data_IF_570241854935
#
_entry.id   IF_570241854935
#
_cell.length_a   1.000
_cell.length_b   1.000
_cell.length_c   1.000
_cell.angle_alpha   90.00
_cell.angle_beta   90.00
_cell.angle_gamma   90.00
#
_symmetry.space_group_name_H-M   'P 1'
#
loop_
_entity.id
_entity.type
_entity.pdbx_description
1 polymer ?
#
# COMPACT_ATOMS: atom_id res chain seq x y z
N UNK A 1 44.52 10.49 -6.17
CA UNK A 1 44.57 10.61 -4.84
C UNK A 1 43.39 10.83 -4.29
N UNK A 2 41.91 11.32 -5.38
CA UNK A 2 40.41 11.56 -5.07
C UNK A 2 39.55 10.17 -4.94
N UNK A 3 39.71 9.28 -5.88
CA UNK A 3 39.49 7.96 -5.98
C UNK A 3 39.31 7.43 -4.14
N UNK A 4 40.81 7.54 -3.54
CA UNK A 4 40.97 6.80 -2.58
C UNK A 4 40.13 7.39 -1.31
N UNK A 5 39.85 8.53 -1.41
CA UNK A 5 38.90 9.52 -0.14
C UNK A 5 37.42 8.48 -0.39
N UNK A 6 36.86 8.22 -1.47
CA UNK A 6 35.43 8.06 -1.48
C UNK A 6 35.13 6.29 -1.14
N UNK A 7 36.72 5.59 -1.16
CA UNK A 7 36.53 4.38 -1.40
C UNK A 7 36.31 3.63 0.32
N UNK A 8 37.32 4.90 1.38
CA UNK A 8 36.94 4.62 2.30
C UNK A 8 36.09 5.09 2.81
N UNK A 9 35.41 6.33 2.64
CA UNK A 9 33.96 6.44 3.13
C UNK A 9 32.99 5.66 3.18
N UNK A 10 32.51 5.32 1.70
CA UNK A 10 31.82 4.18 1.44
C UNK A 10 32.04 3.04 2.12
N UNK A 11 33.40 2.29 2.57
CA UNK A 11 33.35 0.98 3.20
C UNK A 11 33.19 1.95 4.87
N UNK A 12 33.93 2.65 5.63
CA UNK A 12 33.13 3.12 6.49
C UNK A 12 31.83 3.47 6.77
N UNK A 13 31.10 3.68 6.20
CA UNK A 13 29.25 3.44 6.23
C UNK A 13 28.79 2.18 6.16
N UNK A 14 29.18 1.51 5.34
CA UNK A 14 29.02 0.07 4.70
C UNK A 14 28.87 -0.86 5.81
N UNK A 15 30.29 -0.65 6.63
CA UNK A 15 31.02 -0.80 8.06
C UNK A 15 29.82 -0.46 9.06
N UNK A 16 29.75 0.81 9.16
CA UNK A 16 28.69 1.39 10.35
C UNK A 16 27.16 0.48 9.78
N UNK A 17 27.06 0.75 8.61
CA UNK A 17 25.25 0.19 8.52
C UNK A 17 25.35 -0.93 8.96
N UNK A 18 26.76 -2.15 8.85
CA UNK A 18 26.59 -3.71 9.39
C UNK A 18 26.24 -3.47 10.46
N UNK A 19 27.34 -2.82 11.30
CA UNK A 19 27.33 -2.84 12.54
C UNK A 19 26.44 -2.68 13.50
N UNK A 20 24.92 -1.74 12.74
CA UNK A 20 23.83 -1.34 13.17
C UNK A 20 23.05 -2.25 13.09
N UNK A 21 22.69 -2.89 12.13
CA UNK A 21 21.97 -4.11 11.63
C UNK A 21 22.26 -5.50 12.68
N UNK A 22 23.25 -5.67 12.83
CA UNK A 22 23.42 -6.75 13.82
C UNK A 22 23.14 -6.52 15.48
N UNK A 23 23.29 -5.28 15.28
CA UNK A 23 23.19 -4.29 16.81
C UNK A 23 21.20 -4.57 17.14
N UNK A 24 20.65 -4.53 15.46
CA UNK A 24 19.46 -4.14 15.68
C UNK A 24 18.84 -5.33 16.12
N UNK A 25 19.15 -6.74 15.05
CA UNK A 25 18.50 -8.06 15.10
C UNK A 25 19.10 -9.06 16.43
N UNK A 26 20.21 -8.24 17.74
CA UNK A 26 20.16 -8.70 18.61
C UNK A 26 19.42 -8.32 19.32
N UNK A 27 19.12 -7.09 19.49
CA UNK A 27 18.17 -6.65 20.41
C UNK A 27 16.77 -6.96 19.99
N UNK A 28 16.50 -6.89 18.55
CA UNK A 28 14.79 -7.34 18.19
C UNK A 28 14.75 -9.40 18.80
N UNK A 29 16.12 -9.82 18.70
CA UNK A 29 16.25 -11.44 19.14
C UNK A 29 15.71 -11.32 20.83
N UNK A 30 16.61 -10.46 22.06
CA UNK A 30 16.66 -10.39 23.06
C UNK A 30 14.85 -9.79 23.58
N UNK A 31 14.69 -9.39 22.97
CA UNK A 31 12.96 -9.08 22.86
C UNK A 31 12.11 -9.74 22.45
N UNK A 32 12.47 -11.17 21.96
CA UNK A 32 11.66 -12.21 22.08
C UNK A 32 11.51 -12.12 20.61
N UNK A 33 11.38 -11.64 19.74
CA UNK A 33 12.09 -11.43 17.68
C UNK A 33 12.41 -12.67 17.85
N UNK A 34 12.13 -13.43 16.26
CA UNK A 34 12.77 -14.12 15.27
C UNK A 34 13.36 -13.53 14.09
N UNK A 35 14.29 -13.41 13.82
CA UNK A 35 14.82 -12.56 12.60
C UNK A 35 16.08 -13.93 12.20
N UNK A 36 15.89 -15.02 11.41
CA UNK A 36 16.51 -15.79 10.87
C UNK A 36 17.00 -15.68 9.75
N UNK A 37 18.10 -15.53 9.08
CA UNK A 37 18.91 -15.70 7.77
C UNK A 37 18.36 -14.72 7.21
N UNK A 38 18.33 -13.39 7.61
CA UNK A 38 17.75 -12.04 6.38
C UNK A 38 19.41 -11.00 7.34
N UNK A 39 19.67 -10.30 6.00
CA UNK A 39 19.72 -8.75 6.31
C UNK A 39 19.24 -8.25 5.03
N UNK A 40 19.27 -6.57 5.53
CA UNK A 40 18.78 -5.28 4.52
C UNK A 40 19.97 -5.18 3.95
N UNK A 41 19.57 -5.13 2.35
CA UNK A 41 20.34 -4.02 1.68
C UNK A 41 19.63 -3.52 0.49
N UNK A 42 20.33 -2.62 -0.69
CA UNK A 42 19.62 -2.37 -1.83
C UNK A 42 19.41 -3.03 -2.66
N UNK A 43 17.88 -3.51 -3.13
CA UNK A 43 17.91 -4.26 -4.38
C UNK A 43 16.73 -3.27 -5.42
N UNK A 44 16.78 -4.38 -6.33
CA UNK A 44 15.71 -3.56 -7.42
C UNK A 44 14.80 -2.01 -7.16
N UNK A 45 13.76 -2.16 -6.02
CA UNK A 45 12.75 -1.77 -5.65
C UNK A 45 12.94 -1.04 -3.87
N UNK A 46 14.49 -0.24 -4.00
CA UNK A 46 14.94 0.41 -3.08
C UNK A 46 15.44 -0.71 -2.22
N UNK A 47 15.75 -0.13 -0.82
CA UNK A 47 16.19 -1.41 -0.07
C UNK A 47 14.67 -2.50 0.45
N UNK A 48 15.27 -3.74 0.85
CA UNK A 48 14.31 -4.56 0.84
C UNK A 48 15.11 -5.67 1.98
N UNK A 49 14.47 -6.54 2.35
CA UNK A 49 14.79 -8.05 3.42
C UNK A 49 15.64 -8.92 2.35
N UNK A 50 16.49 -9.30 2.38
CA UNK A 50 17.34 -10.54 1.94
C UNK A 50 17.75 -12.06 2.70
N UNK A 51 17.63 -13.07 1.91
CA UNK A 51 18.57 -14.04 3.08
C UNK A 51 20.39 -13.49 2.87
N UNK A 52 20.47 -14.17 4.20
CA UNK A 52 22.30 -13.81 4.19
C UNK A 52 23.12 -15.36 3.44
N UNK A 53 21.83 -16.45 3.23
CA UNK A 53 22.32 -17.64 2.44
C UNK A 53 20.83 -17.88 1.66
N UNK A 54 21.17 -18.13 0.33
CA UNK A 54 20.41 -18.04 -0.40
C UNK A 54 19.64 -19.80 -0.02
N UNK A 55 20.60 -20.85 0.24
CA UNK A 55 20.56 -22.65 0.34
C UNK A 55 19.58 -22.44 1.90
N UNK A 56 18.84 -21.16 2.69
CA UNK A 56 18.47 -21.81 3.98
C UNK A 56 17.35 -20.73 3.75
N UNK A 57 16.34 -21.47 4.52
CA UNK A 57 14.96 -20.21 4.91
C UNK A 57 14.97 -19.16 5.88
N UNK A 58 14.18 -18.14 5.65
CA UNK A 58 14.27 -17.19 6.08
C UNK A 58 12.92 -16.44 6.73
N UNK A 59 13.43 -15.96 8.17
CA UNK A 59 11.95 -16.18 8.49
C UNK A 59 12.38 -15.14 9.56
N UNK A 60 11.04 -13.83 9.74
CA UNK A 60 10.85 -12.79 10.80
C UNK A 60 9.78 -13.02 11.58
N UNK A 61 9.87 -13.08 12.88
CA UNK A 61 8.41 -12.95 13.44
C UNK A 61 8.35 -11.84 14.59
N UNK A 62 7.78 -11.14 14.49
CA UNK A 62 7.96 -9.69 15.43
C UNK A 62 6.48 -9.95 16.59
N UNK A 63 7.20 -10.14 17.60
CA UNK A 63 5.94 -10.42 18.84
C UNK A 63 5.03 -9.30 19.12
N UNK A 64 3.79 -9.52 19.60
CA UNK A 64 2.58 -8.53 19.89
C UNK A 64 3.21 -7.36 20.92
N UNK A 65 4.01 -7.60 22.01
CA UNK A 65 4.85 -6.97 22.81
C UNK A 65 5.57 -6.04 21.84
N UNK A 66 6.18 -5.91 20.49
CA UNK A 66 6.61 -5.23 20.23
C UNK A 66 5.93 -4.55 18.55
N UNK A 67 4.94 -4.56 18.73
CA UNK A 67 3.86 -3.97 17.66
C UNK A 67 3.15 -2.64 18.35
N UNK A 68 3.77 -1.74 17.65
CA UNK A 68 3.29 -0.28 18.21
C UNK A 68 2.28 0.34 17.59
N UNK A 69 0.83 0.96 18.51
CA UNK A 69 -0.35 1.16 17.56
C UNK A 69 0.43 2.73 17.19
N UNK A 70 -0.08 2.75 15.97
CA UNK A 70 0.37 3.61 15.31
C UNK A 70 -0.52 6.14 16.09
N UNK A 71 -1.84 5.07 16.74
CA UNK A 71 -2.54 6.34 17.39
C UNK A 71 -1.05 6.80 18.95
N UNK A 72 -0.02 5.80 18.66
CA UNK A 72 0.45 6.17 19.92
C UNK A 72 1.84 6.69 19.54
N UNK A 73 2.49 7.28 18.04
CA UNK A 73 2.77 7.39 18.14
C UNK A 73 2.87 8.87 17.67
N UNK A 74 4.07 9.18 18.08
CA UNK A 74 4.44 11.13 17.32
C UNK A 74 5.79 11.40 17.41
N UNK A 75 5.72 12.86 16.55
CA UNK A 75 7.03 13.74 16.43
C UNK A 75 7.18 14.33 17.31
N UNK A 76 8.68 13.76 17.56
CA UNK A 76 9.59 14.69 18.62
C UNK A 76 10.88 15.06 17.98
N UNK A 77 11.02 16.36 17.74
CA UNK A 77 12.29 17.02 17.07
C UNK A 77 12.77 16.43 15.59
N UNK A 78 11.02 15.74 14.83
CA UNK A 78 11.38 15.51 13.60
C UNK A 78 11.64 13.83 13.75
N UNK A 79 12.03 12.98 14.57
CA UNK A 79 11.91 11.68 14.71
C UNK A 79 10.83 11.15 15.63
N UNK A 80 10.52 9.92 14.63
CA UNK A 80 9.36 8.91 15.65
C UNK A 80 9.56 8.56 17.20
N UNK A 81 8.40 8.90 17.60
CA UNK A 81 8.41 8.37 19.21
C UNK A 81 7.19 7.68 19.73
N UNK A 82 7.40 6.99 20.58
CA UNK A 82 6.28 6.45 21.51
C UNK A 82 5.93 7.78 22.65
N UNK A 83 4.38 8.12 22.37
CA UNK A 83 3.90 8.81 23.70
C UNK A 83 3.78 8.60 24.75
N UNK A 84 4.46 9.83 26.04
CA UNK A 84 4.81 8.83 27.02
C UNK A 84 4.01 8.55 28.12
N UNK A 85 3.03 8.62 27.99
CA UNK A 85 1.82 8.49 28.51
C UNK A 85 0.99 7.04 28.02
N UNK A 86 1.77 6.36 27.35
CA UNK A 86 1.04 4.92 26.76
C UNK A 86 2.26 3.57 27.37
N UNK A 87 1.19 2.45 27.80
CA UNK A 87 2.02 1.64 28.18
C UNK A 87 2.87 0.84 27.64
N UNK A 88 4.29 1.20 27.49
CA UNK A 88 5.16 0.36 26.81
C UNK A 88 6.41 0.62 27.50
N UNK A 89 7.34 -0.71 28.18
CA UNK A 89 8.87 -0.40 28.80
C UNK A 89 9.71 0.62 28.00
N UNK A 90 10.89 0.76 28.96
CA UNK A 90 11.90 1.50 28.48
C UNK A 90 12.36 0.99 27.51
N UNK A 91 12.57 -0.40 27.76
CA UNK A 91 12.95 -1.11 26.33
C UNK A 91 12.85 -1.18 25.40
N UNK A 92 11.27 -1.61 24.77
CA UNK A 92 10.74 -1.54 24.00
C UNK A 92 10.40 -0.22 23.24
N UNK A 93 10.72 0.98 24.00
CA UNK A 93 10.68 2.42 23.67
C UNK A 93 12.27 2.82 22.84
N UNK A 94 13.28 1.96 23.81
CA UNK A 94 14.30 2.32 22.91
C UNK A 94 14.82 1.46 22.13
N UNK A 95 14.55 0.43 21.83
CA UNK A 95 14.43 -0.14 20.50
C UNK A 95 13.47 0.21 19.38
N UNK A 96 12.21 0.51 19.71
CA UNK A 96 11.68 1.39 18.45
C UNK A 96 12.31 2.56 17.94
N UNK A 97 12.87 3.46 18.89
CA UNK A 97 13.72 5.00 18.60
C UNK A 97 14.74 4.59 17.73
N UNK A 98 15.78 3.73 18.22
CA UNK A 98 16.50 2.81 17.47
C UNK A 98 16.78 2.32 15.90
N UNK A 99 15.28 1.83 16.06
CA UNK A 99 14.91 1.34 14.85
C UNK A 99 14.31 2.04 13.91
N UNK A 100 13.11 2.70 14.32
CA UNK A 100 12.85 4.24 13.25
C UNK A 100 13.78 4.84 12.59
N UNK A 101 15.28 5.41 13.60
CA UNK A 101 16.09 6.70 13.56
C UNK A 101 16.75 5.93 12.30
N UNK A 102 16.99 4.34 12.44
CA UNK A 102 18.56 3.81 11.78
C UNK A 102 17.97 3.06 10.30
N UNK A 103 16.59 2.43 10.73
CA UNK A 103 16.23 1.48 9.57
C UNK A 103 15.05 1.73 9.03
N UNK A 104 13.90 3.06 9.43
CA UNK A 104 12.63 3.07 8.60
C UNK A 104 12.63 4.49 8.16
N UNK A 105 12.23 5.02 9.15
CA UNK A 105 11.86 6.96 9.35
C UNK A 105 12.78 7.19 9.08
N UNK A 106 14.04 7.41 9.81
CA UNK A 106 15.15 8.07 9.94
C UNK A 106 16.31 8.12 8.82
N UNK A 107 15.72 6.89 7.90
CA UNK A 107 16.87 6.33 6.71
C UNK A 107 16.77 6.95 5.83
N UNK A 108 15.59 6.29 4.87
CA UNK A 108 14.59 6.80 3.83
C UNK A 108 13.70 7.40 3.53
N UNK A 109 12.41 6.68 5.06
CA UNK A 109 11.70 6.33 5.13
C UNK A 109 10.43 7.99 4.72
N UNK A 110 10.84 8.73 5.65
CA UNK A 110 10.61 10.76 5.58
C UNK A 110 11.00 11.12 4.47
N UNK A 111 11.88 10.89 3.78
CA UNK A 111 12.23 11.68 2.90
C UNK A 111 11.43 11.05 1.41
N UNK A 112 11.37 9.91 1.35
CA UNK A 112 10.44 9.21 0.18
C UNK A 112 8.99 9.47 0.64
N UNK A 113 8.37 9.62 1.87
CA UNK A 113 7.37 10.32 2.16
C UNK A 113 7.22 11.65 1.53
N UNK A 114 8.63 12.03 1.57
CA UNK A 114 8.23 13.60 1.47
C UNK A 114 7.91 14.27 0.17
N UNK A 115 8.81 14.00 -0.26
CA UNK A 115 8.97 13.92 -1.90
C UNK A 115 7.91 13.41 -2.59
N UNK A 116 7.04 12.51 -2.41
CA UNK A 116 5.90 11.40 -2.78
C UNK A 116 4.92 12.99 -2.21
N UNK A 117 4.56 13.19 -1.27
CA UNK A 117 3.37 14.40 -0.66
C UNK A 117 3.69 15.92 -1.39
N UNK A 118 5.02 15.89 -1.90
CA UNK A 118 5.04 16.93 -2.55
C UNK A 118 4.75 17.08 -3.80
N UNK A 119 5.49 16.01 -4.22
CA UNK A 119 4.73 15.77 -5.90
C UNK A 119 3.09 15.60 -5.68
N UNK A 120 1.93 15.19 -4.95
CA UNK A 120 0.80 15.28 -4.95
C UNK A 120 0.59 16.90 -4.65
N UNK A 121 1.05 17.52 -3.73
CA UNK A 121 0.46 18.72 -3.42
C UNK A 121 0.34 19.70 -4.57
N UNK A 122 1.63 19.31 -5.89
CA UNK A 122 1.34 19.88 -6.87
C UNK A 122 0.37 19.87 -7.95
N UNK A 123 -0.12 18.33 -7.54
CA UNK A 123 -1.48 18.33 -9.06
C UNK A 123 -2.25 19.38 -8.50
N UNK A 124 -2.68 20.18 -10.06
CA UNK A 124 -3.51 21.05 -10.66
C UNK A 124 -5.03 20.67 -9.65
N UNK A 125 -6.23 21.71 -9.55
CA UNK A 125 -7.41 22.19 -9.17
C UNK A 125 -8.40 21.18 -10.06
N UNK A 126 -8.18 20.62 -10.83
CA UNK A 126 -9.07 19.93 -12.21
C UNK A 126 -8.42 18.39 -11.91
N UNK A 127 -7.19 18.17 -11.46
CA UNK A 127 -6.91 16.83 -10.92
C UNK A 127 -7.18 16.31 -9.59
N UNK A 128 -7.00 16.89 -8.81
CA UNK A 128 -7.33 17.29 -7.41
C UNK A 128 -8.74 16.50 -7.63
N UNK A 129 -9.64 17.61 -7.81
CA UNK A 129 -10.92 17.32 -8.24
C UNK A 129 -11.34 15.65 -8.40
N UNK A 130 -10.87 15.54 -9.98
CA UNK A 130 -10.76 14.30 -10.24
C UNK A 130 -10.45 12.72 -9.26
N UNK A 131 -9.33 13.08 -8.74
CA UNK A 131 -8.80 11.75 -7.88
C UNK A 131 -9.75 11.53 -6.41
N UNK A 132 -10.61 12.82 -6.14
CA UNK A 132 -11.42 13.07 -4.77
C UNK A 132 -12.73 12.49 -5.18
N UNK A 133 -12.82 12.69 -6.49
CA UNK A 133 -14.89 11.98 -7.22
C UNK A 133 -14.16 10.63 -7.05
N UNK A 134 -12.93 9.91 -8.03
CA UNK A 134 -12.89 8.68 -8.59
C UNK A 134 -12.17 7.73 -7.72
N UNK A 135 -10.69 8.03 -7.20
CA UNK A 135 -9.97 7.94 -6.40
C UNK A 135 -10.62 7.52 -4.81
N UNK A 136 -11.40 8.63 -4.21
CA UNK A 136 -11.95 9.11 -2.89
C UNK A 136 -10.62 9.49 -2.39
N UNK A 137 -9.76 10.10 -2.58
CA UNK A 137 -8.80 10.77 -1.98
C UNK A 137 -8.50 12.26 -1.91
N UNK A 138 -8.88 12.52 -1.19
CA UNK A 138 -9.51 14.24 -0.59
C UNK A 138 -7.80 15.24 -0.10
N UNK A 139 -6.86 15.30 -1.54
CA UNK A 139 -5.63 15.76 -1.39
C UNK A 139 -6.01 17.19 -0.86
N UNK A 140 -6.73 17.84 -1.06
CA UNK A 140 -6.81 18.84 -0.36
C UNK A 140 -6.89 19.11 1.29
N UNK A 141 -8.08 18.25 1.47
CA UNK A 141 -7.86 17.88 3.08
C UNK A 141 -6.82 17.31 3.86
N UNK A 142 -6.12 16.58 3.02
CA UNK A 142 -4.92 15.97 2.88
C UNK A 142 -3.32 16.52 3.25
N UNK A 143 -3.53 17.93 2.59
CA UNK A 143 -2.55 18.62 2.76
C UNK A 143 -2.64 20.03 3.59
N UNK A 144 -3.63 19.85 3.99
CA UNK A 144 -4.19 20.75 5.83
C UNK A 144 -3.72 20.75 6.75
N UNK A 145 -2.87 21.64 7.39
CA UNK A 145 -2.06 21.75 8.26
C UNK A 145 -0.57 22.08 8.78
N UNK A 146 0.33 21.29 9.27
CA UNK A 146 1.61 21.33 9.85
C UNK A 146 2.02 19.86 8.32
N UNK A 147 2.95 20.33 7.81
CA UNK A 147 3.75 19.61 6.85
C UNK A 147 4.26 17.94 7.32
N UNK A 148 4.89 18.53 8.73
CA UNK A 148 5.75 17.59 9.13
C UNK A 148 4.56 16.38 9.61
N UNK A 149 3.68 16.93 10.31
CA UNK A 149 2.13 15.91 10.57
C UNK A 149 1.79 15.13 9.49
N UNK A 150 1.64 15.94 8.28
CA UNK A 150 1.35 15.10 6.79
C UNK A 150 1.92 13.88 6.46
N UNK A 151 2.98 14.34 6.42
CA UNK A 151 4.37 12.72 6.37
C UNK A 151 4.36 11.96 7.15
N UNK A 152 4.45 12.51 8.24
CA UNK A 152 3.92 11.40 9.55
C UNK A 152 3.40 10.50 9.45
N UNK A 153 1.73 11.32 8.92
CA UNK A 153 0.56 10.29 9.00
C UNK A 153 0.46 9.17 7.88
N UNK A 154 0.94 10.37 6.45
CA UNK A 154 1.10 8.93 5.08
C UNK A 154 2.31 8.01 5.42
N UNK A 155 3.36 8.16 5.85
CA UNK A 155 4.38 7.69 6.58
C UNK A 155 3.66 6.38 6.87
N UNK A 156 2.58 6.47 8.57
CA UNK A 156 2.26 5.55 9.51
C UNK A 156 1.29 4.87 8.51
N UNK A 157 1.00 5.59 7.85
CA UNK A 157 -0.43 4.95 6.60
C UNK A 157 0.34 3.43 5.89
N UNK A 158 1.31 4.09 5.32
CA UNK A 158 1.69 3.06 4.42
C UNK A 158 2.16 2.12 4.93
N UNK A 159 3.05 2.03 5.78
CA UNK A 159 3.29 1.02 6.49
C UNK A 159 2.73 0.38 7.52
N UNK A 160 1.73 0.62 8.14
CA UNK A 160 0.74 0.30 9.28
C UNK A 160 -0.06 -1.11 9.03
N UNK A 161 0.42 -1.88 9.60
CA UNK A 161 -0.34 -3.40 9.48
C UNK A 161 -2.15 -3.71 10.26
N UNK A 162 -3.02 -3.86 9.74
CA UNK A 162 -4.05 -4.35 10.75
C UNK A 162 -3.72 -5.64 11.77
N UNK A 163 -3.54 -5.18 13.22
CA UNK A 163 -3.88 -6.38 13.77
C UNK A 163 -5.32 -5.80 15.20
N UNK A 164 -5.20 -7.35 15.14
CA UNK A 164 -6.50 -6.59 16.31
C UNK A 164 -7.34 -5.89 15.71
N UNK A 165 -8.32 -4.84 16.62
CA UNK A 165 -8.74 -3.82 16.22
C UNK A 165 -7.98 -2.04 16.12
N UNK A 166 -6.45 -2.32 15.65
CA UNK A 166 -5.78 -1.45 15.77
C UNK A 166 -4.88 -1.33 14.57
N UNK A 167 -4.57 -0.36 14.14
CA UNK A 167 -3.48 -0.27 13.03
C UNK A 167 -2.31 -0.13 13.86
N UNK A 168 -0.92 -1.09 13.48
CA UNK A 168 0.56 -1.10 14.31
C UNK A 168 1.55 -0.96 13.23
N UNK A 169 2.88 -0.59 14.09
CA UNK A 169 3.80 -0.71 13.27
C UNK A 169 4.27 -1.84 13.83
N UNK A 170 5.19 -2.80 12.39
CA UNK A 170 5.80 -4.07 12.74
C UNK A 170 7.25 -4.23 12.24
N UNK A 171 8.20 -3.74 13.41
CA UNK A 171 9.09 -3.35 13.14
C UNK A 171 9.81 -5.33 12.34
N UNK A 172 10.81 -4.78 11.33
CA UNK A 172 11.48 -5.56 10.58
C UNK A 172 10.90 -6.25 9.48
N UNK A 173 9.35 -6.10 9.84
CA UNK A 173 8.44 -7.49 8.84
C UNK A 173 7.93 -6.41 7.92
N UNK A 174 7.98 -4.59 8.42
CA UNK A 174 7.50 -3.87 7.02
C UNK A 174 8.70 -3.33 6.43
N UNK A 175 9.58 -3.88 6.67
CA UNK A 175 10.79 -3.30 6.04
C UNK A 175 10.89 -4.24 4.37
N UNK A 176 9.73 -5.24 4.54
CA UNK A 176 9.53 -6.29 3.25
C UNK A 176 9.02 -5.57 2.15
N UNK A 177 9.59 -5.88 1.22
CA UNK A 177 8.83 -5.14 -0.22
C UNK A 177 7.49 -6.07 -0.76
N UNK A 178 6.80 -5.17 -0.62
CA UNK A 178 5.42 -5.87 -1.71
C UNK A 178 6.04 -6.72 -2.86
N UNK A 179 4.86 -7.74 -2.93
CA UNK A 179 4.67 -8.12 -4.16
C UNK A 179 3.73 -9.31 -5.07
N UNK A 180 3.17 -8.58 -5.80
CA UNK A 180 1.77 -9.26 -6.46
C UNK A 180 1.47 -10.64 -6.27
N UNK A 181 0.94 -11.75 -5.47
CA UNK A 181 0.93 -12.90 -5.99
C UNK A 181 1.87 -13.80 -5.07
N UNK A 182 2.65 -13.30 -3.92
CA UNK A 182 3.33 -13.77 -2.72
C UNK A 182 2.50 -13.88 -1.74
N UNK A 183 2.89 -14.81 -1.07
CA UNK A 183 2.15 -15.15 0.31
C UNK A 183 1.66 -14.26 1.14
N UNK A 184 0.49 -13.72 1.90
CA UNK A 184 0.58 -12.90 2.98
C UNK A 184 1.32 -12.78 3.77
N UNK A 185 1.53 -12.28 5.17
CA UNK A 185 1.76 -11.90 6.24
C UNK A 185 0.63 -13.19 7.11
N UNK A 186 1.10 -13.78 8.37
CA UNK A 186 0.74 -14.43 9.16
C UNK A 186 0.39 -13.61 10.22
N UNK A 187 -1.12 -14.03 10.61
CA UNK A 187 -1.48 -12.71 12.24
C UNK A 187 -1.97 -14.19 12.96
N UNK A 188 -1.27 -14.13 14.44
CA UNK A 188 -1.94 -15.04 15.22
C UNK A 188 -2.22 -13.80 16.62
N UNK A 189 -2.62 -14.03 17.71
CA UNK A 189 -2.69 -14.07 19.05
C UNK A 189 -1.13 -13.37 19.38
N UNK A 190 -0.19 -14.09 19.12
CA UNK A 190 1.45 -13.60 19.76
C UNK A 190 2.14 -12.47 18.96
N UNK A 191 1.93 -12.42 17.82
CA UNK A 191 2.07 -11.14 16.51
C UNK A 191 1.92 -11.39 15.12
N UNK A 192 2.83 -11.30 14.90
CA UNK A 192 3.35 -10.72 12.83
C UNK A 192 4.19 -11.60 12.53
N UNK A 193 4.05 -12.61 11.30
CA UNK A 193 5.24 -13.58 11.08
C UNK A 193 5.00 -13.18 9.23
N UNK A 194 6.22 -12.85 8.88
CA UNK A 194 6.54 -13.43 7.32
C UNK A 194 6.16 -14.70 7.08
N UNK A 195 5.79 -15.19 5.79
CA UNK A 195 5.23 -16.42 5.71
C UNK A 195 6.70 -17.45 5.45
N UNK A 196 6.43 -18.79 5.78
CA UNK A 196 7.65 -19.73 5.74
C UNK A 196 8.28 -19.72 4.02
N UNK A 197 9.23 -18.79 3.95
CA UNK A 197 9.39 -19.22 2.56
C UNK A 197 10.17 -20.43 2.79
N UNK A 198 10.21 -21.60 1.58
CA UNK A 198 11.59 -22.35 1.56
C UNK A 198 12.92 -21.59 0.92
N UNK A 199 13.97 -21.93 0.78
CA UNK A 199 15.23 -21.17 0.34
C UNK A 199 14.92 -20.48 -0.81
N UNK A 200 15.08 -19.14 -0.46
CA UNK A 200 14.77 -18.12 -1.54
C UNK A 200 16.66 -17.26 -2.13
N UNK A 201 16.47 -17.08 -3.39
CA UNK A 201 17.48 -16.59 -3.95
C UNK A 201 18.18 -15.38 -4.23
N UNK A 202 16.57 -14.60 -3.44
CA UNK A 202 16.53 -12.94 -4.19
C UNK A 202 15.65 -12.63 -2.31
N UNK A 203 15.48 -11.65 -2.79
CA UNK A 203 14.62 -10.37 -1.97
C UNK A 203 13.20 -11.04 -1.31
N UNK A 204 12.94 -11.12 -0.12
CA UNK A 204 11.91 -11.75 0.14
C UNK A 204 10.97 -10.43 0.31
N UNK A 205 9.90 -11.05 -0.50
CA UNK A 205 9.06 -9.82 -0.82
C UNK A 205 7.48 -10.78 -0.65
N UNK A 206 6.55 -9.40 0.12
CA UNK A 206 5.58 -10.26 1.10
C UNK A 206 4.06 -9.60 0.00
N UNK A 207 3.21 -10.08 -0.07
CA UNK A 207 1.57 -9.60 -0.32
C UNK A 207 1.13 -8.62 0.56
N UNK A 208 1.24 -7.35 1.07
CA UNK A 208 0.57 -6.51 1.51
C UNK A 208 -0.88 -7.04 2.21
N UNK A 209 -1.81 -6.38 0.73
CA UNK A 209 -2.82 -6.96 0.69
C UNK A 209 -3.33 -6.83 -0.95
N UNK A 210 -5.05 -7.08 -1.37
CA UNK A 210 -5.76 -6.99 -2.53
C UNK A 210 -5.92 -5.51 -2.95
N UNK A 211 -5.44 -4.29 -3.42
CA UNK A 211 -5.72 -3.28 -3.69
C UNK A 211 -5.55 -2.98 -5.29
N UNK A 212 -6.07 -2.00 -5.59
CA UNK A 212 -5.94 -1.54 -7.39
C UNK A 212 -4.36 -0.55 -6.93
N UNK A 213 -3.53 -0.77 -8.27
CA UNK A 213 -2.45 -0.03 -8.88
C UNK A 213 -2.89 1.46 -8.04
N UNK A 214 -4.03 1.76 -8.47
CA UNK A 214 -4.65 3.62 -8.06
C UNK A 214 -4.41 3.63 -6.28
N UNK A 215 -5.19 2.13 -6.32
CA UNK A 215 -5.28 2.78 -4.34
C UNK A 215 -4.05 2.43 -3.71
N UNK A 216 -3.04 1.09 -4.49
CA UNK A 216 -1.65 1.38 -3.73
C UNK A 216 -1.17 2.58 -3.79
N UNK A 217 -1.12 3.12 -4.69
CA UNK A 217 0.05 4.47 -5.01
C UNK A 217 -0.64 5.71 -4.18
N UNK A 218 -1.85 6.03 -4.36
CA UNK A 218 -2.61 6.98 -3.01
C UNK A 218 -2.33 6.58 -1.71
N UNK A 219 -2.38 5.14 -1.05
CA UNK A 219 -1.95 5.01 0.31
C UNK A 219 -0.65 4.30 0.93
N UNK A 220 0.16 3.73 -0.13
CA UNK A 220 1.26 3.59 0.18
C UNK A 220 2.71 4.51 -0.71
N UNK A 221 2.17 5.12 -2.14
CA UNK A 221 3.29 6.14 -2.05
C UNK A 221 4.10 5.13 -3.54
N UNK A 222 3.27 4.20 -3.70
CA UNK A 222 4.45 3.36 -5.14
C UNK A 222 3.72 2.88 -5.91
N UNK A 223 3.58 2.28 -6.79
CA UNK A 223 3.32 1.66 -8.34
C UNK A 223 3.83 0.50 -8.37
N UNK A 224 2.54 -0.66 -8.45
CA UNK A 224 2.95 -1.96 -8.29
C UNK A 224 1.84 -2.62 -9.95
N UNK A 225 2.29 -3.45 -10.20
CA UNK A 225 1.72 -4.04 -11.48
C UNK A 225 0.50 -5.38 -11.24
N UNK A 226 -0.23 -5.14 -9.84
CA UNK A 226 -1.38 -5.64 -9.83
C UNK A 226 -1.80 -6.25 -11.01
N UNK A 227 -2.53 -7.76 -10.98
CA UNK A 227 -3.77 -7.66 -11.67
C UNK A 227 -5.18 -8.20 -11.54
N UNK A 228 -5.06 -7.27 -10.51
CA UNK A 228 -6.60 -6.71 -10.44
C UNK A 228 -7.06 -5.18 -10.59
N UNK A 229 -7.79 -4.69 -10.93
CA UNK A 229 -8.70 -3.22 -11.16
C UNK A 229 -10.32 -3.76 -10.49
N UNK A 230 -10.22 -2.44 -9.63
CA UNK A 230 -11.78 -2.34 -9.24
C UNK A 230 -12.24 -0.81 -9.84
N UNK A 231 -13.51 -0.93 -10.31
CA UNK A 231 -14.27 -0.08 -10.29
C UNK A 231 -13.45 1.48 -9.51
N UNK A 232 -13.98 2.29 -10.31
CA UNK A 232 -14.53 3.77 -10.22
C UNK A 232 -15.58 3.70 -9.54
N UNK A 233 -15.93 5.05 -8.45
CA UNK A 233 -17.43 5.32 -7.96
C UNK A 233 -18.14 5.97 -9.50
N UNK A 234 -19.29 4.86 -9.58
CA UNK A 234 -20.41 5.54 -10.64
C UNK A 234 -21.78 5.80 -9.62
N UNK A 235 -22.92 6.43 -10.45
CA UNK A 235 -23.95 5.92 -10.17
C UNK A 235 -24.86 5.52 -11.75
N UNK A 236 -25.48 4.76 -11.71
CA UNK A 236 -26.64 4.71 -13.22
C UNK A 236 -28.02 4.24 -12.90
N UNK A 237 -28.83 4.78 -13.17
CA UNK A 237 -30.20 4.58 -13.08
C UNK A 237 -30.73 3.95 -14.77
N UNK A 238 -31.34 2.91 -14.14
CA UNK A 238 -32.11 1.87 -14.82
C UNK A 238 -33.30 2.23 -14.92
N UNK A 239 -34.08 3.23 -15.64
CA UNK A 239 -34.92 3.92 -15.91
C UNK A 239 -36.88 3.18 -16.31
N UNK A 240 -36.12 2.00 -16.85
CA UNK A 240 -36.76 1.27 -16.98
C UNK A 240 -37.41 0.19 -15.63
N UNK A 241 -36.85 0.37 -14.91
CA UNK A 241 -37.15 -0.38 -13.28
C UNK A 241 -37.20 0.40 -11.92
N UNK A 242 -36.80 1.58 -12.47
CA UNK A 242 -36.66 2.53 -11.29
C UNK A 242 -35.67 2.18 -10.13
N UNK A 243 -34.79 1.38 -10.98
CA UNK A 243 -33.15 1.06 -9.86
C UNK A 243 -32.20 1.76 -10.30
N UNK A 244 -31.77 2.53 -9.23
CA UNK A 244 -30.06 3.02 -8.99
C UNK A 244 -29.77 2.07 -8.45
N UNK A 245 -28.30 1.71 -9.58
CA UNK A 245 -27.18 1.47 -9.10
C UNK A 245 -26.00 2.37 -8.44
N UNK A 246 -25.49 2.41 -7.83
CA UNK A 246 -24.62 3.11 -7.15
C UNK A 246 -23.29 2.51 -6.71
N UNK A 247 -22.21 2.11 -7.82
CA UNK A 247 -21.12 1.77 -7.25
C UNK A 247 -19.96 2.69 -6.19
N UNK A 248 -19.61 2.87 -5.12
CA UNK A 248 -18.51 3.40 -4.13
C UNK A 248 -17.41 3.36 -4.32
N UNK A 249 -16.81 2.21 -5.40
CA UNK A 249 -15.50 2.40 -5.41
C UNK A 249 -14.71 1.16 -4.84
N UNK A 250 -13.97 1.14 -4.63
CA UNK A 250 -12.99 -0.13 -3.38
C UNK A 250 -13.10 0.86 -2.36
N UNK A 251 -13.10 -0.06 -1.48
CA UNK A 251 -13.33 0.38 0.50
C UNK A 251 -12.09 -0.54 0.97
N UNK A 252 -11.20 0.26 1.25
CA UNK A 252 -9.57 -0.57 1.78
C UNK A 252 -9.93 -1.73 3.48
N UNK A 253 -10.86 -1.66 3.28
CA UNK A 253 -11.34 -2.61 4.98
C UNK A 253 -12.33 -3.77 4.42
N UNK A 254 -11.86 -4.25 3.33
CA UNK A 254 -13.04 -5.03 2.92
C UNK A 254 -11.94 -6.20 1.73
N UNK A 255 -11.56 -6.94 2.22
CA UNK A 255 -11.57 -8.12 0.91
C UNK A 255 -12.31 -8.58 0.09
N UNK A 256 -13.62 -8.39 0.14
CA UNK A 256 -14.82 -9.19 -0.35
C UNK A 256 -15.78 -7.82 -1.20
N UNK A 257 -16.36 -8.05 -2.58
CA UNK A 257 -17.20 -7.20 -2.82
C UNK A 257 -18.70 -7.17 -1.78
N UNK A 258 -19.09 -6.66 -1.91
CA UNK A 258 -20.59 -6.32 -0.93
C UNK A 258 -21.43 -5.42 -1.95
N UNK A 259 -22.85 -6.32 -2.21
CA UNK A 259 -23.88 -6.17 -2.51
C UNK A 259 -25.29 -6.17 -2.05
N UNK A 260 -25.80 -4.62 -1.35
CA UNK A 260 -26.49 -4.20 -1.31
C UNK A 260 -27.87 -3.70 -1.86
N UNK A 261 -28.55 -4.65 -1.49
CA UNK A 261 -29.91 -4.18 -2.30
C UNK A 261 -31.26 -3.90 -1.30
N UNK A 262 -31.67 -2.71 -1.52
CA UNK A 262 -33.19 -2.08 -0.87
C UNK A 262 -33.80 -2.20 -2.57
N UNK A 263 -35.60 -1.32 -2.08
CA UNK A 263 -35.97 -1.63 -2.98
C UNK A 263 -36.08 -0.68 -3.89
N UNK A 264 -35.91 0.53 -4.51
CA UNK A 264 -35.17 1.03 -5.74
C UNK A 264 -33.63 1.42 -5.90
N UNK A 265 -32.96 0.89 -5.37
CA UNK A 265 -31.30 0.99 -4.87
C UNK A 265 -30.71 -0.04 -4.92
N UNK A 266 -29.44 -0.77 -5.34
CA UNK A 266 -28.55 -1.44 -5.79
C UNK A 266 -26.81 -0.41 -5.04
N UNK A 267 -26.53 -1.11 -4.14
CA UNK A 267 -25.02 -0.62 -3.60
C UNK A 267 -23.73 -1.44 -3.94
N UNK A 268 -22.95 -1.48 -4.54
CA UNK A 268 -22.37 -2.12 -5.06
C UNK A 268 -20.85 -1.18 -4.72
N UNK A 269 -19.98 -2.33 -3.52
CA UNK A 269 -18.17 -1.87 -3.05
C UNK A 269 -17.43 -2.76 -3.48
N UNK A 270 -16.18 -2.48 -3.98
CA UNK A 270 -15.18 -2.92 -4.60
C UNK A 270 -15.60 -4.38 -5.60
N UNK A 271 -16.46 -3.50 -6.56
CA UNK A 271 -16.74 -4.37 -7.76
C UNK A 271 -15.12 -4.51 -8.84
N UNK A 272 -14.82 -5.74 -8.67
CA UNK A 272 -13.71 -5.94 -9.80
C UNK A 272 -14.09 -5.89 -11.27
N UNK A 273 -13.80 -5.06 -12.20
CA UNK A 273 -13.63 -4.85 -13.61
C UNK A 273 -12.49 -5.32 -14.48
N UNK A 274 -11.46 -6.12 -14.12
CA UNK A 274 -10.63 -6.88 -14.35
C UNK A 274 -9.66 -7.54 -13.55
N UNK A 275 -9.21 -8.95 -13.55
CA UNK A 275 -8.28 -9.87 -13.38
C UNK A 275 -7.84 -10.74 -14.20
N UNK A 276 -6.59 -10.62 -14.35
CA UNK A 276 -5.35 -10.81 -15.37
C UNK A 276 -5.54 -12.47 -14.81
N UNK A 277 -5.63 -12.85 -13.12
CA UNK A 277 -5.77 -14.17 -12.82
C UNK A 277 -6.71 -15.10 -12.56
N UNK A 278 -7.95 -14.31 -12.82
CA UNK A 278 -9.15 -14.91 -12.71
C UNK A 278 -10.13 -14.05 -13.56
N UNK A 279 -9.89 -14.32 -14.70
CA UNK A 279 -10.70 -13.90 -15.94
C UNK A 279 -12.06 -13.61 -15.82
N UNK A 280 -12.84 -14.68 -15.36
CA UNK A 280 -14.06 -14.73 -15.45
C UNK A 280 -14.54 -14.24 -13.91
N UNK A 281 -13.72 -13.13 -12.82
CA UNK A 281 -14.43 -12.83 -11.76
C UNK A 281 -14.92 -11.73 -12.08
N UNK A 282 -14.87 -10.53 -12.79
CA UNK A 282 -15.43 -9.64 -12.96
C UNK A 282 -16.94 -9.84 -13.63
N UNK A 283 -17.28 -11.02 -14.33
CA UNK A 283 -18.21 -11.37 -14.95
C UNK A 283 -19.21 -12.22 -14.02
N UNK A 284 -19.05 -12.96 -12.85
CA UNK A 284 -19.40 -13.45 -12.28
C UNK A 284 -20.03 -12.81 -10.69
N UNK A 285 -19.23 -11.85 -10.64
CA UNK A 285 -19.89 -10.73 -9.95
C UNK A 285 -21.06 -9.72 -10.63
N UNK A 286 -20.73 -9.65 -11.51
CA UNK A 286 -21.96 -9.14 -12.63
C UNK A 286 -22.60 -9.97 -12.89
N UNK A 287 -23.18 -11.00 -13.37
CA UNK A 287 -24.01 -12.08 -12.66
C UNK A 287 -24.99 -12.04 -11.81
N UNK A 288 -23.85 -12.00 -10.35
CA UNK A 288 -24.68 -12.12 -9.42
C UNK A 288 -25.52 -10.63 -9.42
N UNK A 289 -24.81 -9.81 -10.05
CA UNK A 289 -25.35 -7.79 -9.56
C UNK A 289 -26.17 -7.87 -10.88
N UNK A 290 -26.97 -8.81 -11.69
CA UNK A 290 -27.51 -9.24 -12.62
C UNK A 290 -29.27 -9.91 -12.19
N UNK A 291 -28.70 -10.91 -11.29
CA UNK A 291 -29.46 -11.87 -10.40
C UNK A 291 -30.30 -11.05 -9.38
N UNK A 292 -29.42 -9.89 -8.94
CA UNK A 292 -30.15 -8.78 -7.48
C UNK A 292 -31.43 -7.66 -8.94
N UNK A 293 -30.70 -7.63 -9.68
CA UNK A 293 -32.30 -6.85 -10.16
C UNK A 293 -32.82 -7.12 -10.95
N UNK A 294 -32.74 -8.66 -11.14
CA UNK A 294 -34.33 -9.49 -11.41
C UNK A 294 -34.55 -9.30 -13.11
N UNK A 295 -33.19 -9.48 -13.86
CA UNK A 295 -33.23 -9.97 -15.69
C UNK A 295 -32.63 -9.98 -16.02
N UNK A 296 -32.15 -10.91 -17.17
CA UNK A 296 -31.26 -11.27 -17.96
C UNK A 296 -30.70 -10.23 -19.00
N UNK A 297 -31.53 -9.67 -19.45
CA UNK A 297 -31.29 -9.09 -20.66
C UNK A 297 -30.61 -7.69 -20.51
N UNK A 298 -30.24 -7.04 -19.45
CA UNK A 298 -29.67 -5.53 -19.14
C UNK A 298 -28.17 -5.88 -19.77
N UNK A 299 -27.81 -7.36 -19.10
CA UNK A 299 -26.34 -7.70 -18.96
C UNK A 299 -25.24 -7.32 -19.61
N UNK A 300 -25.30 -7.55 -20.67
CA UNK A 300 -23.81 -7.24 -21.76
C UNK A 300 -23.75 -5.82 -21.78
N UNK A 301 -24.72 -4.83 -22.04
CA UNK A 301 -24.62 -3.50 -22.72
C UNK A 301 -24.36 -3.02 -21.18
N UNK A 302 -24.81 -2.89 -19.96
CA UNK A 302 -24.31 -2.40 -18.56
C UNK A 302 -23.16 -2.56 -18.37
N UNK A 303 -22.41 -4.06 -18.93
CA UNK A 303 -21.33 -3.92 -18.12
C UNK A 303 -20.46 -3.43 -19.32
N UNK A 304 -20.36 -2.98 -20.51
CA UNK A 304 -19.65 -2.42 -21.67
C UNK A 304 -19.69 -0.87 -21.24
N UNK A 305 -21.25 -0.31 -20.27
CA UNK A 305 -21.41 0.98 -20.61
C UNK A 305 -20.28 1.16 -18.96
N UNK A 306 -20.52 0.08 -18.24
CA UNK A 306 -18.84 0.38 -16.73
C UNK A 306 -17.61 0.52 -17.33
N UNK A 307 -17.22 -0.32 -18.23
CA UNK A 307 -16.03 -0.65 -18.64
C UNK A 307 -15.81 0.54 -19.86
N UNK A 308 -16.46 1.22 -20.72
CA UNK A 308 -15.99 2.12 -21.16
C UNK A 308 -16.08 3.69 -20.16
N UNK A 309 -17.04 3.41 -19.14
CA UNK A 309 -17.08 4.63 -18.24
C UNK A 309 -15.60 4.96 -17.73
N UNK A 310 -15.25 3.23 -17.15
CA UNK A 310 -14.22 3.37 -15.90
C UNK A 310 -12.71 3.35 -17.11
N UNK A 311 -12.58 3.35 -18.21
CA UNK A 311 -11.39 4.09 -19.55
C UNK A 311 -11.83 5.31 -19.39
N UNK A 312 -13.12 5.94 -20.09
CA UNK A 312 -12.72 7.16 -19.94
C UNK A 312 -12.20 8.23 -19.01
N UNK A 313 -12.71 7.91 -17.79
CA UNK A 313 -12.75 8.34 -16.60
C UNK A 313 -10.92 8.50 -16.33
N UNK A 314 -10.25 7.38 -16.48
CA UNK A 314 -8.72 7.14 -16.29
C UNK A 314 -8.19 8.02 -17.62
N UNK A 315 -8.60 8.00 -18.93
CA UNK A 315 -8.00 9.19 -19.77
C UNK A 315 -7.96 10.27 -19.59
N UNK A 316 -9.28 10.56 -18.41
CA UNK A 316 -9.62 12.34 -18.10
C UNK A 316 -8.36 12.38 -17.21
N UNK A 317 -8.27 11.54 -16.49
CA UNK A 317 -7.02 11.22 -15.28
C UNK A 317 -5.40 11.88 -15.70
N UNK A 318 -5.25 11.03 -17.08
CA UNK A 318 -3.97 10.97 -18.01
C UNK A 318 -4.12 12.10 -18.11
N UNK A 319 -4.87 12.66 -18.82
CA UNK A 319 -4.78 14.12 -19.80
C UNK A 319 -4.21 15.36 -18.79
N UNK A 320 -5.25 14.90 -17.69
CA UNK A 320 -4.84 16.47 -16.26
C UNK A 320 -3.37 16.30 -15.94
N UNK A 321 -3.19 14.45 -15.97
CA UNK A 321 -1.79 14.10 -15.63
C UNK A 321 -0.72 15.15 -16.13
N UNK A 322 -0.30 14.70 -17.37
CA UNK A 322 0.26 15.42 -18.62
C UNK A 322 0.38 16.76 -18.39
N UNK A 323 -0.28 17.50 -17.91
CA UNK A 323 -0.53 19.36 -17.27
C UNK A 323 0.26 19.58 -16.27
N UNK A 324 0.95 18.35 -15.68
CA UNK A 324 2.11 18.44 -14.18
C UNK A 324 3.32 17.79 -14.50
N UNK A 325 4.14 18.44 -14.89
CA UNK A 325 5.47 18.16 -14.44
C UNK A 325 6.68 18.07 -13.30
N UNK A 326 5.79 16.34 -12.70
CA UNK A 326 6.64 16.12 -11.70
C UNK A 326 6.95 14.46 -12.02
N UNK A 327 7.48 13.35 -11.55
CA UNK A 327 7.79 12.40 -11.23
C UNK A 327 6.44 11.53 -10.70
N UNK A 328 5.57 12.24 -9.60
CA UNK A 328 4.66 11.65 -9.28
C UNK A 328 3.69 11.58 -9.98
N UNK A 329 3.41 12.44 -11.01
CA UNK A 329 1.88 12.72 -11.86
C UNK A 329 2.59 11.43 -13.21
N UNK A 330 4.12 11.40 -13.41
CA UNK A 330 4.85 10.17 -14.66
C UNK A 330 4.36 9.14 -14.29
N UNK A 331 4.48 8.81 -12.67
CA UNK A 331 4.06 7.33 -12.00
C UNK A 331 2.36 7.61 -11.98
N UNK A 332 1.46 8.40 -12.00
CA UNK A 332 0.17 8.21 -11.44
C UNK A 332 -0.25 7.95 -13.27
N UNK A 333 0.30 8.59 -14.44
CA UNK A 333 0.19 8.30 -15.73
C UNK A 333 -0.11 6.64 -15.77
N UNK A 334 1.41 6.24 -15.52
CA UNK A 334 1.90 4.70 -15.95
C UNK A 334 1.11 4.04 -15.15
N UNK A 335 0.20 4.21 -14.25
CA UNK A 335 -1.02 3.56 -13.15
C UNK A 335 -1.86 3.38 -13.92
N UNK A 336 -2.51 4.72 -15.16
CA UNK A 336 -3.85 4.71 -15.79
C UNK A 336 -3.69 4.35 -16.97
N UNK A 337 -3.00 4.16 -17.50
CA UNK A 337 -2.21 3.03 -18.82
C UNK A 337 -2.29 1.94 -18.32
N UNK A 338 -1.47 1.42 -17.43
CA UNK A 338 -1.88 -0.16 -16.43
C UNK A 338 -3.19 -0.85 -16.95
N UNK A 339 -3.84 0.01 -15.63
CA UNK A 339 -5.19 -0.20 -15.57
C UNK A 339 -6.28 -0.41 -16.66
N UNK A 340 -6.09 0.81 -17.43
CA UNK A 340 -6.75 0.37 -18.81
C UNK A 340 -6.49 -0.50 -19.57
N UNK A 341 -4.94 -1.12 -19.69
CA UNK A 341 -4.70 -2.24 -20.38
C UNK A 341 -5.30 -4.01 -20.03
N UNK A 342 -5.53 -3.45 -18.86
CA UNK A 342 -6.10 -4.91 -17.99
C UNK A 342 -7.77 -4.28 -18.13
N UNK A 343 -8.43 -3.72 -18.32
CA UNK A 343 -9.77 -3.27 -18.54
C UNK A 343 -10.09 -3.79 -19.97
N UNK A 344 -8.83 -3.14 -21.10
CA UNK A 344 -9.43 -3.78 -22.47
C UNK A 344 -9.08 -5.39 -22.51
N UNK A 345 -8.25 -6.39 -21.98
CA UNK A 345 -8.28 -7.41 -21.77
C UNK A 345 -9.07 -8.15 -21.75
N UNK A 346 -10.46 -7.12 -20.90
CA UNK A 346 -11.60 -8.17 -20.29
C UNK A 346 -12.84 -7.80 -21.45
N UNK A 347 -12.75 -6.42 -22.15
CA UNK A 347 -13.96 -6.10 -22.82
C UNK A 347 -13.76 -6.82 -24.44
#
# INVERSE_FOLDING_TARGET
>A
MVINLFANEISIFISFMKDNWDLLLSEFRRLGGIADNICQREGQYGRGIFPVNPNLSARIFTPSKLLVKKDDIYLDNNNLRIKKDKKYSQEIRNFFNFYQDNFSWGCDGKEATELFERGLSLFNSNLKKLIKKYALVDLEERHKGDWNNIIKEQFLIARAFKFKNSSVIVPLVELGNHKVRSLPFIKNEQGISTPNYPAVRNELRFSYNNMSPLSRFFYQGFFSEESIVFSIPFSINIKNKGINIICKGMILDNDSMKIERSDNKIVLEGLPIADVNHPRLPYDYFDELIKKIGKSNISKDLLEQIFLFNISIREKIINESQLVDNEVSKILIQIMHHENNLIKLHN
#
